data_IF_510748898598
#
_entry.id   IF_510748898598
#
_cell.length_a   1.000
_cell.length_b   1.000
_cell.length_c   1.000
_cell.angle_alpha   90.00
_cell.angle_beta   90.00
_cell.angle_gamma   90.00
#
_symmetry.space_group_name_H-M   'P 1'
#
loop_
_entity.id
_entity.type
_entity.pdbx_description
1 polymer ?
#
# COMPACT_ATOMS: atom_id res chain seq x y z
N UNK A 1 -69.19 0.08 8.45
CA UNK A 1 -68.47 1.28 9.21
C UNK A 1 -67.07 0.58 10.23
N UNK A 2 -66.03 0.32 9.65
CA UNK A 2 -64.59 -0.36 10.16
C UNK A 2 -64.24 0.45 11.16
N UNK A 3 -64.30 0.74 12.21
CA UNK A 3 -63.30 1.35 13.22
C UNK A 3 -62.63 0.89 13.76
N UNK A 4 -61.08 1.15 12.74
CA UNK A 4 -59.54 0.88 12.99
C UNK A 4 -59.39 1.53 14.04
N UNK A 5 -58.61 0.53 15.12
CA UNK A 5 -58.62 0.98 16.35
C UNK A 5 -57.19 1.39 16.22
N UNK A 6 -56.91 3.01 16.21
CA UNK A 6 -55.94 3.97 16.06
C UNK A 6 -54.44 3.53 16.94
N UNK A 7 -55.17 3.25 17.88
CA UNK A 7 -53.79 2.71 19.00
C UNK A 7 -52.97 1.57 18.42
N UNK A 8 -53.85 0.73 17.76
CA UNK A 8 -53.58 -0.47 16.57
C UNK A 8 -52.24 -0.16 15.59
N UNK A 9 -53.17 0.80 14.70
CA UNK A 9 -52.30 1.43 13.78
C UNK A 9 -51.34 2.11 13.94
N UNK A 10 -51.23 2.64 15.33
CA UNK A 10 -49.87 3.25 15.89
C UNK A 10 -48.81 2.61 15.89
N UNK A 11 -49.07 1.42 16.93
CA UNK A 11 -48.44 0.50 17.32
C UNK A 11 -47.38 -0.29 16.41
N UNK A 12 -48.20 -1.13 15.24
CA UNK A 12 -48.23 -1.32 14.04
C UNK A 12 -46.78 -0.32 12.84
N UNK A 13 -47.22 1.20 13.26
CA UNK A 13 -46.04 1.91 12.82
C UNK A 13 -44.84 2.34 13.59
N UNK A 14 -44.98 1.89 14.31
CA UNK A 14 -43.72 1.44 15.15
C UNK A 14 -43.29 0.54 15.16
N UNK A 15 -43.63 -0.54 14.87
CA UNK A 15 -43.12 -1.68 14.41
C UNK A 15 -42.55 -1.63 13.48
N UNK A 16 -42.99 -1.30 12.67
CA UNK A 16 -43.06 -1.43 11.26
C UNK A 16 -41.16 0.12 11.07
N UNK A 17 -41.68 0.33 11.65
CA UNK A 17 -40.35 2.09 11.54
C UNK A 17 -39.00 1.18 12.12
N UNK A 18 -39.40 0.61 13.54
CA UNK A 18 -37.90 -0.20 13.64
C UNK A 18 -37.57 -1.38 13.18
N UNK A 19 -38.67 -2.29 12.42
CA UNK A 19 -38.16 -2.84 11.63
C UNK A 19 -37.42 -2.57 10.42
N UNK A 20 -37.70 -1.73 9.86
CA UNK A 20 -37.46 -1.33 8.65
C UNK A 20 -35.79 -0.39 9.02
N UNK A 21 -35.77 0.36 9.72
CA UNK A 21 -34.69 0.71 10.86
C UNK A 21 -33.88 -0.17 10.66
N UNK A 22 -34.04 -1.20 11.66
CA UNK A 22 -33.07 -2.38 11.39
C UNK A 22 -32.41 -2.80 10.19
N UNK A 23 -33.55 -2.90 9.55
CA UNK A 23 -33.08 -3.25 7.75
C UNK A 23 -31.91 -2.77 7.31
N UNK A 24 -32.38 -1.50 7.37
CA UNK A 24 -31.55 -0.09 6.90
C UNK A 24 -29.71 -0.03 7.34
N UNK A 25 -29.89 -0.39 8.44
CA UNK A 25 -28.85 -0.82 9.39
C UNK A 25 -27.84 -1.48 9.11
N UNK A 26 -28.59 -2.49 8.87
CA UNK A 26 -28.04 -4.32 8.22
C UNK A 26 -27.52 -3.49 7.16
N UNK A 27 -28.42 -3.38 6.21
CA UNK A 27 -28.01 -3.35 4.91
C UNK A 27 -26.90 -2.58 4.94
N UNK A 28 -26.25 -1.17 5.51
CA UNK A 28 -25.30 -0.10 5.60
C UNK A 28 -23.85 -1.28 6.42
N UNK A 29 -24.33 -1.70 7.54
CA UNK A 29 -23.58 -2.56 7.70
C UNK A 29 -22.69 -3.91 6.66
N UNK A 30 -23.19 -4.48 5.77
CA UNK A 30 -22.71 -5.08 4.94
C UNK A 30 -22.40 -4.50 3.79
N UNK A 31 -22.53 -3.35 3.32
CA UNK A 31 -22.14 -2.50 2.50
C UNK A 31 -20.80 -1.97 3.07
N UNK A 32 -20.83 -1.31 4.68
CA UNK A 32 -19.27 -1.69 4.71
C UNK A 32 -18.35 -2.39 5.02
N UNK A 33 -18.95 -3.79 5.48
CA UNK A 33 -17.78 -4.71 5.26
C UNK A 33 -17.50 -5.18 4.00
N UNK A 34 -17.99 -5.09 2.90
CA UNK A 34 -18.04 -5.25 1.42
C UNK A 34 -16.66 -4.47 1.12
N UNK A 35 -17.02 -2.84 1.62
CA UNK A 35 -15.88 -1.98 1.04
C UNK A 35 -14.65 -2.23 1.56
N UNK A 36 -14.81 -2.72 3.13
CA UNK A 36 -13.17 -2.69 3.81
C UNK A 36 -12.37 -3.94 3.16
N UNK A 37 -13.76 -5.30 3.08
CA UNK A 37 -13.29 -6.27 1.74
C UNK A 37 -12.20 -5.26 0.55
N UNK A 38 -13.12 -4.88 -0.16
CA UNK A 38 -12.48 -4.45 -1.40
C UNK A 38 -11.19 -3.85 -0.71
N UNK A 39 -10.85 -3.17 -0.04
CA UNK A 39 -9.78 -2.19 0.17
C UNK A 39 -8.93 -3.15 0.67
N UNK A 40 -9.04 -4.19 1.61
CA UNK A 40 -7.94 -4.86 1.85
C UNK A 40 -7.57 -6.05 0.69
N UNK A 41 -7.88 -6.09 -0.28
CA UNK A 41 -7.61 -6.77 -1.72
C UNK A 41 -7.21 -5.96 -2.64
N UNK A 42 -7.20 -4.60 -2.57
CA UNK A 42 -6.86 -3.65 -2.78
C UNK A 42 -5.26 -3.41 -2.46
N UNK A 43 -5.17 -4.01 -0.74
CA UNK A 43 -3.65 -3.39 -0.12
C UNK A 43 -2.87 -4.34 -0.70
N UNK A 44 -3.53 -5.91 -0.68
CA UNK A 44 -3.21 -6.90 -0.76
C UNK A 44 -2.23 -6.60 -2.20
N UNK A 45 -3.16 -6.36 -3.72
CA UNK A 45 -2.62 -6.37 -4.89
C UNK A 45 -1.36 -5.07 -4.90
N UNK A 46 -1.39 -4.05 -4.30
CA UNK A 46 -0.28 -3.21 -4.33
C UNK A 46 1.17 -4.03 -3.96
N UNK A 47 0.49 -4.27 -2.34
CA UNK A 47 1.94 -5.25 -2.41
C UNK A 47 2.38 -6.15 -3.16
N UNK A 48 2.00 -6.40 -3.34
CA UNK A 48 1.55 -7.50 -4.62
C UNK A 48 2.81 -7.29 -5.50
N UNK A 49 2.29 -6.00 -6.65
CA UNK A 49 2.81 -5.59 -7.41
C UNK A 49 3.78 -5.15 -7.03
N UNK A 50 4.45 -4.02 -6.05
CA UNK A 50 5.55 -3.78 -6.07
C UNK A 50 6.79 -4.68 -5.51
N UNK A 51 6.62 -5.45 -5.07
CA UNK A 51 7.30 -6.95 -4.94
C UNK A 51 7.80 -7.01 -6.72
N UNK A 52 6.43 -7.42 -7.00
CA UNK A 52 6.62 -7.49 -8.62
C UNK A 52 7.78 -6.80 -9.41
N UNK A 53 7.40 -5.47 -9.38
CA UNK A 53 8.05 -4.07 -9.83
C UNK A 53 9.50 -3.71 -9.10
N UNK A 54 9.88 -4.68 -8.05
CA UNK A 54 11.54 -4.28 -7.22
C UNK A 54 12.02 -5.57 -7.84
N UNK A 55 11.61 -6.35 -8.50
CA UNK A 55 12.25 -7.78 -8.72
C UNK A 55 13.40 -7.94 -9.43
N UNK A 56 14.04 -6.54 -10.25
CA UNK A 56 14.77 -6.16 -10.53
C UNK A 56 16.23 -5.73 -10.25
N UNK A 57 16.99 -5.69 -10.26
CA UNK A 57 18.15 -5.55 -9.42
C UNK A 57 19.11 -3.87 -9.87
N UNK A 58 19.52 -3.20 -8.90
CA UNK A 58 19.80 -1.94 -9.18
C UNK A 58 20.99 -2.08 -10.28
N UNK A 59 21.48 -3.09 -10.58
CA UNK A 59 22.37 -3.22 -11.63
C UNK A 59 22.09 -3.37 -13.26
N UNK A 60 21.13 -3.75 -12.94
CA UNK A 60 20.44 -4.01 -14.25
C UNK A 60 19.90 -2.64 -15.05
N UNK A 61 19.47 -2.29 -14.57
CA UNK A 61 18.86 -0.52 -14.56
C UNK A 61 20.32 0.36 -15.27
N UNK A 62 21.28 -0.11 -14.55
CA UNK A 62 22.68 0.42 -15.05
C UNK A 62 22.96 0.33 -16.75
N UNK A 63 22.83 -0.84 -16.74
CA UNK A 63 23.12 -1.27 -17.91
C UNK A 63 22.05 -1.47 -18.84
N UNK A 64 20.52 -1.36 -18.83
CA UNK A 64 19.49 -0.53 -19.24
C UNK A 64 19.58 0.60 -19.85
N UNK A 65 19.74 1.61 -19.09
CA UNK A 65 20.14 3.56 -19.56
C UNK A 65 21.47 3.41 -20.68
N UNK A 66 21.94 2.45 -20.93
CA UNK A 66 22.75 2.54 -21.74
C UNK A 66 22.22 2.22 -23.46
N UNK A 67 21.24 1.17 -23.28
CA UNK A 67 20.21 1.52 -24.36
C UNK A 67 19.41 1.98 -24.87
N UNK A 68 19.37 2.46 -26.20
CA UNK A 68 18.52 3.52 -26.73
C UNK A 68 17.22 4.11 -26.25
N UNK A 69 16.54 2.83 -25.67
CA UNK A 69 15.06 3.20 -24.80
C UNK A 69 15.28 2.99 -23.31
N UNK A 70 16.48 3.24 -22.74
CA UNK A 70 16.67 2.65 -21.52
C UNK A 70 15.56 4.09 -20.89
N UNK A 71 16.02 5.20 -21.03
CA UNK A 71 15.34 6.29 -20.31
C UNK A 71 14.29 6.21 -19.90
N UNK A 72 13.39 6.19 -21.15
CA UNK A 72 11.93 5.72 -21.14
C UNK A 72 11.40 4.65 -20.72
N UNK A 73 12.10 3.22 -20.54
CA UNK A 73 11.96 2.32 -19.74
C UNK A 73 11.99 2.65 -18.19
N UNK A 74 13.10 3.07 -17.99
CA UNK A 74 13.39 3.26 -16.36
C UNK A 74 12.06 4.23 -15.75
N UNK A 75 11.81 5.81 -16.92
CA UNK A 75 10.68 7.04 -16.22
C UNK A 75 9.32 5.95 -16.42
N UNK A 76 9.16 4.92 -16.93
CA UNK A 76 7.82 3.62 -17.13
C UNK A 76 8.31 3.24 -15.44
N UNK A 77 9.41 2.63 -15.19
CA UNK A 77 9.30 1.60 -14.12
C UNK A 77 8.91 2.69 -12.60
N UNK A 78 9.96 3.80 -12.66
CA UNK A 78 9.37 5.43 -11.44
C UNK A 78 8.37 5.65 -11.62
N UNK A 79 7.95 5.45 -12.53
CA UNK A 79 6.33 5.99 -12.36
C UNK A 79 5.28 4.89 -11.54
N UNK A 80 5.63 3.67 -12.27
CA UNK A 80 4.51 2.84 -11.20
C UNK A 80 5.21 2.90 -9.68
N UNK A 81 6.56 3.01 -9.53
CA UNK A 81 6.94 3.19 -8.34
C UNK A 81 5.85 4.11 -7.46
N UNK A 82 5.96 5.25 -8.24
CA UNK A 82 5.50 6.79 -7.55
C UNK A 82 3.99 6.12 -7.77
N UNK A 83 3.21 5.62 -8.55
CA UNK A 83 1.77 4.97 -8.30
C UNK A 83 1.55 4.21 -7.10
N UNK A 84 2.71 3.04 -6.83
CA UNK A 84 2.31 2.43 -5.42
C UNK A 84 2.44 3.24 -4.58
N UNK A 85 3.98 4.44 -4.40
CA UNK A 85 3.78 4.71 -3.18
C UNK A 85 2.81 5.26 -2.74
N UNK A 86 2.34 6.30 -3.75
CA UNK A 86 0.47 6.76 -3.21
C UNK A 86 -0.28 6.02 -2.89
N UNK A 87 -0.51 5.00 -3.03
CA UNK A 87 -1.43 3.70 -2.39
C UNK A 87 -1.12 3.33 -1.11
N UNK A 88 0.39 3.62 -0.88
CA UNK A 88 0.64 3.16 0.67
C UNK A 88 0.72 4.16 1.28
N UNK A 89 0.63 5.33 0.73
CA UNK A 89 0.37 6.78 2.09
C UNK A 89 -1.16 6.76 1.51
N UNK A 90 -2.04 6.06 0.83
CA UNK A 90 -3.10 6.40 1.36
C UNK A 90 -3.64 5.05 2.15
N UNK A 91 -2.86 3.91 2.46
CA UNK A 91 -3.25 2.78 3.18
C UNK A 91 -3.73 3.16 4.67
N UNK A 92 -3.34 4.55 5.27
CA UNK A 92 -3.17 4.35 6.69
C UNK A 92 -2.01 3.95 7.34
N UNK A 93 -2.22 3.44 9.08
CA UNK A 93 -1.23 2.85 9.55
C UNK A 93 -0.09 3.85 9.69
N UNK A 94 0.94 2.79 9.91
CA UNK A 94 2.31 3.45 9.32
C UNK A 94 2.72 2.74 8.11
N UNK A 95 2.09 2.57 6.86
CA UNK A 95 2.32 2.44 5.54
C UNK A 95 2.87 3.38 4.91
N UNK A 96 1.97 4.39 5.24
CA UNK A 96 3.21 5.71 4.47
C UNK A 96 4.27 6.02 4.65
N UNK A 97 5.03 5.56 5.15
CA UNK A 97 6.44 5.27 5.63
C UNK A 97 6.81 4.98 4.13
N UNK A 98 6.53 3.48 4.32
CA UNK A 98 6.91 2.73 2.66
C UNK A 98 6.37 3.19 1.66
N UNK A 99 5.33 4.18 1.77
CA UNK A 99 5.49 4.99 0.37
C UNK A 99 6.59 6.58 0.31
N UNK A 100 6.60 6.85 1.43
CA UNK A 100 8.00 7.86 1.27
C UNK A 100 8.96 6.84 1.16
N UNK A 101 9.86 5.88 1.31
CA UNK A 101 10.41 5.34 0.99
C UNK A 101 10.49 4.73 -0.81
N UNK A 102 9.28 4.08 -0.87
CA UNK A 102 9.74 4.23 -2.38
C UNK A 102 9.34 5.74 -3.75
N UNK A 103 9.04 6.81 -2.97
CA UNK A 103 9.57 7.98 -3.48
C UNK A 103 10.60 8.37 -3.49
N UNK A 104 11.68 7.84 -2.34
CA UNK A 104 12.84 8.30 -2.33
C UNK A 104 13.61 7.10 -3.31
N UNK A 105 13.27 6.11 -3.41
CA UNK A 105 13.81 4.60 -4.72
C UNK A 105 13.27 5.37 -5.81
N UNK A 106 12.40 6.34 -6.28
CA UNK A 106 12.28 6.69 -7.56
C UNK A 106 12.86 7.67 -8.13
N UNK A 107 13.37 8.81 -7.10
CA UNK A 107 14.65 9.54 -6.96
C UNK A 107 15.43 9.20 -6.87
N UNK A 108 16.30 8.24 -6.62
CA UNK A 108 17.51 7.26 -6.25
C UNK A 108 17.47 6.63 -8.19
N UNK A 109 16.90 6.21 -9.09
CA UNK A 109 16.45 6.05 -9.97
C UNK A 109 16.67 7.02 -11.13
N UNK A 110 16.23 8.06 -10.63
CA UNK A 110 16.47 9.22 -11.51
C UNK A 110 17.75 9.78 -11.69
N UNK A 111 18.54 9.96 -10.13
CA UNK A 111 19.41 10.31 -9.95
C UNK A 111 20.58 9.47 -10.79
N UNK A 112 20.57 7.99 -10.35
CA UNK A 112 21.57 7.12 -11.66
C UNK A 112 21.17 6.93 -12.53
N UNK A 113 19.95 7.58 -13.40
CA UNK A 113 19.97 7.97 -15.00
C UNK A 113 21.24 8.97 -15.14
N UNK A 114 20.66 10.29 -14.03
CA UNK A 114 21.65 11.84 -14.02
C UNK A 114 23.24 11.14 -14.45
N UNK A 115 23.18 10.24 -13.56
CA UNK A 115 24.82 10.10 -13.29
C UNK A 115 25.67 8.81 -14.77
N UNK A 116 24.72 7.73 -14.85
CA UNK A 116 25.00 7.17 -16.41
C UNK A 116 25.47 8.40 -17.43
N UNK A 117 24.21 9.22 -17.93
CA UNK A 117 24.12 10.15 -18.68
C UNK A 117 25.62 10.92 -18.72
N UNK A 118 25.47 11.11 -17.76
CA UNK A 118 27.13 12.18 -17.48
C UNK A 118 27.92 11.72 -17.33
N UNK A 119 28.44 10.61 -17.05
CA UNK A 119 29.59 10.03 -17.29
C UNK A 119 29.91 9.68 -16.08
N UNK A 120 29.30 9.78 -14.74
CA UNK A 120 29.91 10.59 -13.27
C UNK A 120 30.25 8.87 -12.83
N UNK A 121 31.31 9.06 -11.82
CA UNK A 121 32.04 7.91 -11.01
C UNK A 121 31.08 7.30 -10.05
N UNK A 122 30.15 8.33 -9.62
CA UNK A 122 29.38 7.74 -8.24
C UNK A 122 28.17 6.79 -8.60
N UNK A 123 28.54 6.49 -9.74
CA UNK A 123 27.67 5.39 -10.05
C UNK A 123 27.48 4.11 -9.18
N UNK A 124 28.43 4.00 -8.63
CA UNK A 124 28.52 2.72 -7.55
C UNK A 124 27.94 2.56 -7.04
N UNK A 125 28.07 4.14 -5.85
CA UNK A 125 27.40 4.65 -4.68
C UNK A 125 26.02 4.31 -4.67
N UNK A 126 25.48 5.12 -5.85
CA UNK A 126 23.69 5.05 -6.08
C UNK A 126 23.39 3.63 -6.26
N UNK A 127 24.18 2.76 -6.81
CA UNK A 127 23.55 1.61 -7.10
C UNK A 127 23.67 0.49 -5.35
N UNK A 128 24.04 1.36 -4.60
CA UNK A 128 24.41 0.20 -3.43
C UNK A 128 23.68 0.69 -2.56
N UNK A 129 22.86 2.31 -2.80
CA UNK A 129 21.95 2.66 -2.35
C UNK A 129 20.66 2.56 -3.11
N UNK A 130 20.68 2.12 -4.25
CA UNK A 130 19.03 1.55 -4.52
C UNK A 130 18.66 0.40 -4.14
N UNK A 131 20.01 -0.41 -3.90
CA UNK A 131 20.10 -1.90 -3.40
C UNK A 131 19.96 -2.23 -1.96
N UNK A 132 20.06 -0.98 -0.90
CA UNK A 132 19.55 -1.22 -0.09
C UNK A 132 18.23 -1.02 0.61
N UNK A 133 17.74 0.13 -0.55
CA UNK A 133 16.49 0.41 -0.03
C UNK A 133 15.71 -0.29 -0.79
N UNK A 134 16.02 -0.73 -1.89
CA UNK A 134 15.21 -1.77 -3.05
C UNK A 134 15.17 -3.24 -1.80
N UNK A 135 16.21 -3.63 -1.47
CA UNK A 135 16.10 -5.28 -0.67
C UNK A 135 15.32 -5.10 0.97
N UNK A 136 15.64 -4.13 1.22
CA UNK A 136 14.87 -3.63 2.77
C UNK A 136 12.99 -3.38 2.36
N UNK A 137 12.91 -3.04 1.22
CA UNK A 137 11.32 -2.80 1.30
C UNK A 137 10.76 -3.91 0.37
N UNK A 138 11.48 -4.73 -0.19
CA UNK A 138 11.05 -5.94 -0.87
C UNK A 138 10.35 -7.16 0.39
N UNK A 139 11.96 -7.41 1.17
CA UNK A 139 11.84 -8.40 2.45
C UNK A 139 10.73 -7.59 3.34
N UNK A 140 10.78 -6.52 3.89
CA UNK A 140 9.54 -6.22 4.57
C UNK A 140 8.19 -6.14 3.88
N UNK A 141 7.59 -6.32 2.99
CA UNK A 141 6.55 -6.44 1.93
C UNK A 141 6.38 -7.72 2.13
N UNK A 142 7.28 -9.17 1.53
CA UNK A 142 7.30 -10.46 1.44
C UNK A 142 6.84 -10.83 2.82
N UNK A 143 7.23 -10.36 3.68
CA UNK A 143 6.99 -10.68 5.34
C UNK A 143 5.90 -10.68 5.48
N UNK A 144 5.09 -9.58 5.20
CA UNK A 144 3.53 -8.73 5.13
C UNK A 144 2.96 -9.46 4.03
N UNK A 145 3.21 -10.20 3.33
CA UNK A 145 2.31 -10.84 2.00
C UNK A 145 2.24 -12.06 3.00
N UNK A 146 3.30 -13.08 3.56
CA UNK A 146 3.10 -14.07 3.76
C UNK A 146 2.82 -14.30 5.07
N UNK A 147 2.85 -12.87 6.45
CA UNK A 147 1.95 -13.11 7.29
C UNK A 147 0.70 -12.64 7.56
N UNK A 148 0.24 -12.21 6.35
CA UNK A 148 -1.31 -11.90 5.85
C UNK A 148 -1.95 -13.06 5.15
N UNK A 149 -1.18 -13.35 4.30
CA UNK A 149 -1.61 -14.28 3.51
C UNK A 149 -3.26 -13.80 2.46
N UNK A 150 -4.61 -14.68 2.52
CA UNK A 150 -5.56 -14.31 1.20
C UNK A 150 -6.30 -13.52 2.03
N UNK A 151 -6.65 -13.29 3.08
CA UNK A 151 -7.81 -12.69 4.09
C UNK A 151 -7.81 -11.41 3.54
N UNK A 152 -8.58 -10.94 2.53
CA UNK A 152 -8.51 -9.74 2.87
C UNK A 152 -9.34 -8.33 3.76
N UNK A 153 -9.61 -9.10 4.51
CA UNK A 153 -10.41 -8.04 5.74
C UNK A 153 -9.20 -8.39 6.78
N UNK A 154 -8.38 -8.90 6.98
CA UNK A 154 -6.89 -9.03 8.08
C UNK A 154 -5.96 -7.83 6.91
N UNK A 155 -6.28 -7.60 6.13
CA UNK A 155 -5.40 -7.26 5.22
C UNK A 155 -5.72 -5.32 5.59
N UNK A 156 -7.00 -5.37 5.48
CA UNK A 156 -7.51 -3.74 5.57
C UNK A 156 -7.32 -3.76 7.16
N UNK A 157 -7.41 -4.78 8.13
CA UNK A 157 -7.40 -4.20 9.58
C UNK A 157 -6.22 -4.14 9.93
N UNK A 158 -5.21 -5.01 9.44
CA UNK A 158 -3.66 -4.75 9.51
C UNK A 158 -2.52 -3.30 9.17
N UNK A 159 -3.01 -2.69 8.21
CA UNK A 159 -2.50 -2.26 6.95
C UNK A 159 -3.25 -0.62 7.14
N UNK A 160 -4.33 -0.49 8.08
CA UNK A 160 -4.87 0.42 8.04
C UNK A 160 -4.82 1.00 9.75
N UNK A 161 -4.70 0.30 10.29
CA UNK A 161 -4.54 0.57 11.72
C UNK A 161 -3.01 0.66 12.27
N UNK A 162 -2.86 1.77 12.39
CA UNK A 162 -1.31 2.31 13.01
C UNK A 162 -1.01 1.32 14.66
N UNK A 163 -1.76 1.40 15.08
CA UNK A 163 -1.97 -0.05 16.15
C UNK A 163 -1.78 -1.36 16.42
N UNK A 164 -1.95 -1.63 15.07
CA UNK A 164 -1.86 -3.15 14.49
C UNK A 164 -0.88 -3.96 14.34
N UNK A 165 -0.50 -5.02 14.51
CA UNK A 165 0.64 -5.71 14.94
C UNK A 165 1.82 -5.81 13.35
N UNK A 166 1.05 -5.88 12.73
CA UNK A 166 1.95 -5.40 10.89
C UNK A 166 2.03 -4.18 10.90
N UNK A 167 1.42 -3.00 11.17
CA UNK A 167 1.80 -1.80 10.94
C UNK A 167 2.85 -1.41 12.18
N UNK A 168 3.04 -1.84 13.36
CA UNK A 168 4.18 -1.86 14.55
C UNK A 168 5.43 -2.85 13.81
N UNK A 169 5.24 -3.52 13.23
CA UNK A 169 6.39 -4.27 13.36
C UNK A 169 7.13 -3.21 11.98
N UNK A 170 6.17 -3.21 10.95
CA UNK A 170 6.73 -2.12 10.10
C UNK A 170 7.60 -1.18 10.34
N UNK A 171 6.90 -0.22 11.30
CA UNK A 171 7.84 0.65 11.71
C UNK A 171 8.92 0.41 12.34
N UNK A 172 8.93 -0.39 13.25
CA UNK A 172 10.49 -0.99 14.14
C UNK A 172 11.20 -0.99 13.18
N UNK A 173 10.95 -2.07 11.87
CA UNK A 173 11.67 -2.64 11.14
C UNK A 173 12.32 -1.38 9.67
N UNK A 174 11.67 -0.50 9.72
CA UNK A 174 11.94 0.97 9.29
C UNK A 174 13.02 1.80 10.33
N UNK A 175 12.96 2.16 11.41
CA UNK A 175 13.52 2.62 12.45
C UNK A 175 14.68 1.87 12.80
N UNK A 176 15.15 1.03 12.67
CA UNK A 176 16.24 -0.61 12.27
C UNK A 176 16.98 0.11 10.91
N UNK A 177 16.41 -0.44 9.89
CA UNK A 177 17.02 0.67 8.90
C UNK A 177 17.57 2.04 9.03
N UNK A 178 16.58 3.07 9.16
CA UNK A 178 17.10 4.43 9.50
C UNK A 178 18.50 4.41 10.05
N UNK A 179 18.44 3.51 11.16
CA UNK A 179 19.58 3.99 12.54
C UNK A 179 21.09 3.03 11.57
N UNK A 180 20.71 2.16 10.80
CA UNK A 180 21.30 1.52 10.06
C UNK A 180 22.45 2.29 9.31
N UNK A 181 21.79 3.38 8.38
CA UNK A 181 22.18 4.06 7.61
C UNK A 181 22.76 5.21 8.07
N UNK A 182 22.99 5.76 9.66
CA UNK A 182 23.75 6.67 9.68
C UNK A 182 25.16 6.06 10.53
N UNK A 183 25.43 4.69 10.28
CA UNK A 183 26.73 4.25 10.87
C UNK A 183 27.87 3.94 9.88
#
# INVERSE_FOLDING_TARGET
MFFINSRKLIKYAFVFLFAASLSLNFYQYQKNLDFQQSLGASFQNTVRKTIFHLDDPAGFWQEELKNENGNVALERHRGKLEANADKFNAMGGNMGVMGDQLHYLSKLYWNLAIAVSSGAENTRELNEQIEGHRSFITEALKETNDHLGEDEMLWFNELSNPDSQTSKQFWEEFKAFESGLEN
#
